data_IF_895708965081
#
_entry.id   IF_895708965081
#
_cell.length_a   1.000
_cell.length_b   1.000
_cell.length_c   1.000
_cell.angle_alpha   90.00
_cell.angle_beta   90.00
_cell.angle_gamma   90.00
#
_symmetry.space_group_name_H-M   'P 1'
#
loop_
_entity.id
_entity.type
_entity.pdbx_description
1 polymer ?
#
# COMPACT_ATOMS: atom_id res chain seq x y z
N UNK A 1 -35.32 44.76 18.32
CA UNK A 1 -34.19 44.09 18.48
C UNK A 1 -33.38 43.17 19.74
N UNK A 2 -33.54 41.89 19.06
CA UNK A 2 -33.44 40.65 20.41
C UNK A 2 -31.86 39.93 19.82
N UNK A 3 -30.80 39.94 20.17
CA UNK A 3 -29.66 39.68 19.89
C UNK A 3 -29.36 38.01 20.08
N UNK A 4 -29.68 37.25 19.54
CA UNK A 4 -29.16 35.67 19.95
C UNK A 4 -28.12 35.23 20.10
N UNK A 5 -27.68 34.49 20.95
CA UNK A 5 -26.23 34.31 21.26
C UNK A 5 -25.70 33.11 20.29
N UNK A 6 -24.54 33.56 20.14
CA UNK A 6 -23.69 32.81 18.94
C UNK A 6 -23.49 31.88 20.04
N UNK A 7 -23.72 30.61 19.88
CA UNK A 7 -23.13 29.60 20.88
C UNK A 7 -22.45 28.61 19.51
N UNK A 8 -21.06 28.93 19.60
CA UNK A 8 -19.79 28.39 19.24
C UNK A 8 -18.84 27.34 19.98
N UNK A 9 -20.21 26.48 20.40
CA UNK A 9 -19.69 25.32 20.82
C UNK A 9 -19.35 24.10 19.59
N UNK A 10 -17.93 24.16 19.72
CA UNK A 10 -16.90 22.93 18.83
C UNK A 10 -17.44 21.67 19.40
N UNK A 11 -18.19 21.32 18.52
CA UNK A 11 -19.22 19.66 19.43
C UNK A 11 -18.33 18.92 19.83
N UNK A 12 -17.86 18.36 21.21
CA UNK A 12 -17.34 17.20 21.88
C UNK A 12 -18.52 15.83 21.40
N UNK A 13 -17.55 14.89 20.99
CA UNK A 13 -18.38 13.85 20.23
C UNK A 13 -18.65 13.35 21.95
N UNK A 14 -19.91 13.04 22.17
CA UNK A 14 -20.38 12.65 23.16
C UNK A 14 -19.82 10.96 23.65
N UNK A 15 -19.92 10.77 24.84
CA UNK A 15 -19.87 9.59 25.40
C UNK A 15 -20.82 8.38 25.55
N UNK A 16 -20.89 7.62 24.30
CA UNK A 16 -21.92 7.26 24.43
C UNK A 16 -21.16 5.73 24.05
N UNK A 17 -21.70 4.46 24.48
CA UNK A 17 -21.22 3.01 23.99
C UNK A 17 -21.84 2.95 22.69
N UNK A 18 -21.13 1.75 22.24
CA UNK A 18 -21.16 1.02 20.77
C UNK A 18 -22.88 0.74 20.22
N UNK A 19 -23.69 0.45 21.38
CA UNK A 19 -25.40 0.57 21.74
C UNK A 19 -26.08 1.38 21.56
N UNK A 20 -25.44 3.41 21.73
CA UNK A 20 -25.67 4.23 21.23
C UNK A 20 -26.42 4.59 22.90
N UNK A 21 -26.25 4.06 24.02
CA UNK A 21 -26.28 4.18 25.18
C UNK A 21 -25.18 5.70 25.90
N UNK A 22 -25.82 6.50 26.54
CA UNK A 22 -24.88 7.49 27.36
C UNK A 22 -23.85 6.52 28.46
N UNK A 23 -22.82 6.65 28.57
CA UNK A 23 -21.63 6.39 28.92
C UNK A 23 -21.81 7.30 30.48
N UNK A 24 -22.87 7.04 31.24
CA UNK A 24 -23.15 7.82 32.68
C UNK A 24 -21.62 7.28 33.92
N UNK A 25 -21.89 8.22 35.02
CA UNK A 25 -21.42 8.05 36.02
C UNK A 25 -21.99 6.47 37.10
N UNK A 26 -23.11 6.53 36.93
CA UNK A 26 -24.06 5.20 37.51
C UNK A 26 -23.14 3.95 37.03
N UNK A 27 -23.23 4.16 35.71
CA UNK A 27 -22.62 3.03 34.69
C UNK A 27 -21.27 2.62 34.55
N UNK A 28 -20.62 3.68 34.71
CA UNK A 28 -19.30 3.81 35.31
C UNK A 28 -18.70 2.61 36.69
N UNK A 29 -19.28 2.98 37.44
CA UNK A 29 -19.90 2.54 38.75
C UNK A 29 -20.02 1.10 39.04
N UNK A 30 -20.59 0.69 38.02
CA UNK A 30 -20.78 -0.68 37.59
C UNK A 30 -20.11 -1.42 36.28
N UNK A 31 -18.91 -0.45 36.30
CA UNK A 31 -17.69 -1.08 35.17
C UNK A 31 -17.04 -2.20 36.13
N UNK A 32 -16.72 -3.50 34.65
CA UNK A 32 -15.35 -3.97 35.40
C UNK A 32 -14.11 -2.87 35.85
N UNK A 33 -14.23 -1.88 34.83
CA UNK A 33 -13.18 -1.32 35.32
C UNK A 33 -13.25 -0.25 36.05
N UNK A 34 -14.24 -0.05 36.87
CA UNK A 34 -14.37 1.03 38.15
C UNK A 34 -13.28 1.60 39.01
N UNK A 35 -12.46 0.67 39.31
CA UNK A 35 -11.56 0.16 40.44
C UNK A 35 -10.32 1.34 39.55
N UNK A 36 -10.31 1.15 38.17
CA UNK A 36 -9.40 1.69 36.95
C UNK A 36 -9.75 3.30 36.94
N UNK A 37 -11.10 3.67 37.25
CA UNK A 37 -11.65 4.97 37.17
C UNK A 37 -11.38 5.58 38.15
N UNK A 38 -11.34 5.00 39.55
CA UNK A 38 -10.82 5.57 40.65
C UNK A 38 -9.47 6.29 41.08
N UNK A 39 -8.92 5.24 40.63
CA UNK A 39 -7.57 5.76 40.04
C UNK A 39 -6.62 6.32 39.38
N UNK A 40 -7.72 7.48 38.23
CA UNK A 40 -8.07 7.89 36.73
C UNK A 40 -7.00 7.17 36.12
N UNK A 41 -7.06 6.04 35.96
CA UNK A 41 -7.30 5.14 34.70
C UNK A 41 -7.86 4.87 33.40
N UNK A 42 -9.55 5.22 33.80
CA UNK A 42 -9.77 5.73 32.43
C UNK A 42 -10.84 6.88 32.75
N UNK A 43 -11.38 7.10 32.06
CA UNK A 43 -12.49 8.37 31.74
C UNK A 43 -13.08 8.32 30.78
N UNK A 44 -14.78 8.76 30.77
CA UNK A 44 -15.73 8.67 29.57
C UNK A 44 -15.65 9.78 28.54
N UNK A 45 -15.08 9.64 27.98
CA UNK A 45 -15.77 11.03 26.86
C UNK A 45 -13.60 11.49 26.47
N UNK A 46 -12.71 10.71 26.74
CA UNK A 46 -11.37 10.77 26.78
C UNK A 46 -10.47 9.27 26.76
N UNK A 47 -11.01 8.39 27.77
CA UNK A 47 -10.07 7.04 27.74
C UNK A 47 -10.54 6.12 28.58
N UNK A 48 -11.43 5.43 27.71
CA UNK A 48 -12.58 4.22 27.88
C UNK A 48 -12.80 3.41 26.90
N UNK A 49 -12.69 1.99 27.30
CA UNK A 49 -13.25 1.16 26.65
C UNK A 49 -14.53 0.22 25.97
N UNK A 50 -15.14 1.14 26.87
CA UNK A 50 -16.69 0.89 26.49
C UNK A 50 -17.42 1.66 25.32
N UNK A 51 -16.67 2.79 25.28
CA UNK A 51 -16.82 3.95 24.27
C UNK A 51 -17.11 3.35 22.64
N UNK A 52 -18.10 3.84 22.18
CA UNK A 52 -18.31 3.84 20.32
C UNK A 52 -16.70 4.27 19.89
N UNK A 53 -15.92 5.22 20.08
CA UNK A 53 -15.08 5.86 19.20
C UNK A 53 -14.20 5.32 19.69
N UNK A 54 -13.22 4.75 18.59
CA UNK A 54 -12.44 3.62 18.53
C UNK A 54 -11.04 4.78 18.78
N UNK A 55 -10.59 6.01 18.75
CA UNK A 55 -9.50 6.92 19.56
C UNK A 55 -9.75 6.41 21.13
N UNK A 56 -11.21 6.36 21.52
CA UNK A 56 -10.99 6.48 23.49
C UNK A 56 -11.03 5.42 23.69
N UNK A 57 -11.15 3.90 22.94
CA UNK A 57 -10.89 3.07 23.27
C UNK A 57 -9.11 2.58 22.84
N UNK A 58 -8.81 3.16 22.07
CA UNK A 58 -7.38 2.78 21.64
C UNK A 58 -6.64 3.08 23.11
N UNK A 59 -6.99 4.65 23.21
CA UNK A 59 -6.40 5.41 24.30
C UNK A 59 -6.58 4.45 25.72
N UNK A 60 -7.40 4.11 25.79
CA UNK A 60 -7.28 2.94 26.81
C UNK A 60 -6.61 1.76 26.92
N UNK A 61 -6.23 0.72 25.97
CA UNK A 61 -5.36 0.31 25.80
C UNK A 61 -3.99 0.60 25.74
N UNK A 62 -3.81 1.62 25.60
CA UNK A 62 -2.24 2.06 25.08
C UNK A 62 -1.89 2.47 26.48
N UNK A 63 -2.71 2.87 27.29
CA UNK A 63 -1.87 2.55 28.70
C UNK A 63 -2.22 1.65 29.36
N UNK A 64 -3.31 0.48 29.10
CA UNK A 64 -3.62 -0.56 29.96
C UNK A 64 -3.19 -2.36 29.36
N UNK A 65 -2.24 -2.44 28.78
CA UNK A 65 -1.80 -3.55 27.28
C UNK A 65 -2.53 -4.53 27.72
N UNK A 66 -2.12 -4.89 29.32
CA UNK A 66 -2.22 -6.42 29.73
C UNK A 66 -3.52 -6.67 29.85
N UNK A 67 -4.41 -5.57 30.08
CA UNK A 67 -6.23 -5.90 29.49
C UNK A 67 -6.64 -6.25 28.67
N UNK A 68 -5.52 -5.73 27.49
CA UNK A 68 -6.08 -6.29 25.87
C UNK A 68 -6.40 -7.55 25.42
N UNK A 69 -5.65 -8.63 26.12
CA UNK A 69 -5.92 -10.11 25.84
C UNK A 69 -7.65 -10.86 26.96
N UNK A 70 -7.85 -9.81 27.76
CA UNK A 70 -9.25 -10.22 28.47
C UNK A 70 -10.36 -9.74 27.58
N UNK A 71 -10.09 -9.23 26.62
CA UNK A 71 -11.16 -8.24 25.77
C UNK A 71 -11.00 -8.33 24.26
N UNK A 72 -10.12 -9.51 23.69
CA UNK A 72 -10.01 -9.99 22.32
C UNK A 72 -11.75 -10.77 21.80
N UNK A 73 -12.72 -11.18 22.82
CA UNK A 73 -13.82 -11.86 22.84
C UNK A 73 -15.10 -10.65 22.79
N UNK A 74 -14.69 -9.72 22.90
CA UNK A 74 -16.05 -8.83 23.64
C UNK A 74 -16.91 -8.82 21.99
N UNK A 75 -17.92 -8.11 22.55
CA UNK A 75 -19.19 -7.89 21.52
C UNK A 75 -19.05 -7.71 20.45
N UNK A 76 -18.85 -5.72 20.73
CA UNK A 76 -18.20 -5.13 19.50
C UNK A 76 -17.31 -5.11 18.88
N UNK A 77 -16.82 -5.36 17.79
CA UNK A 77 -15.48 -5.37 17.01
C UNK A 77 -14.53 -4.47 16.85
N UNK A 78 -15.18 -3.02 17.04
CA UNK A 78 -13.68 -2.20 17.39
C UNK A 78 -12.89 -2.64 18.39
N UNK A 79 -14.14 -2.95 19.78
CA UNK A 79 -12.83 -3.10 20.94
C UNK A 79 -12.05 -4.52 20.70
N UNK A 80 -13.04 -5.58 19.77
CA UNK A 80 -11.80 -6.71 19.49
C UNK A 80 -10.49 -6.47 18.49
N UNK A 81 -10.92 -5.47 17.36
CA UNK A 81 -9.73 -5.11 16.95
C UNK A 81 -8.49 -4.23 17.35
N UNK A 82 -8.89 -3.22 18.38
CA UNK A 82 -8.38 -2.84 18.89
C UNK A 82 -7.30 -3.42 20.20
N UNK A 83 -8.11 -3.73 20.88
CA UNK A 83 -7.75 -4.78 21.68
C UNK A 83 -6.72 -5.91 21.05
N UNK A 84 -6.57 -6.65 19.80
CA UNK A 84 -5.75 -7.34 18.91
C UNK A 84 -4.58 -6.16 18.41
N UNK A 85 -4.16 -4.83 18.31
CA UNK A 85 -3.20 -4.28 18.57
C UNK A 85 -2.77 -4.01 19.16
N UNK A 86 -3.08 -4.41 20.92
CA UNK A 86 -1.81 -4.08 22.10
C UNK A 86 -1.89 -5.73 22.70
N UNK A 87 -2.65 -6.58 22.58
CA UNK A 87 -2.76 -7.57 22.77
C UNK A 87 -1.42 -8.35 22.50
N UNK A 88 -0.99 -9.68 23.66
CA UNK A 88 0.13 -10.56 23.28
C UNK A 88 0.00 -11.35 21.96
N UNK A 89 1.10 -11.52 21.41
CA UNK A 89 0.51 -12.17 20.42
C UNK A 89 0.51 -13.70 20.29
N UNK A 90 0.62 -14.11 21.59
CA UNK A 90 -0.05 -15.82 21.71
C UNK A 90 -1.61 -15.84 21.65
N UNK A 91 -2.05 -14.86 22.25
CA UNK A 91 -3.98 -14.87 22.12
C UNK A 91 -4.52 -14.12 20.95
N UNK A 92 -3.79 -14.15 19.71
CA UNK A 92 -4.32 -12.95 18.62
C UNK A 92 -4.61 -14.57 17.64
N UNK A 93 -3.91 -16.51 17.42
CA UNK A 93 -4.28 -16.87 16.53
C UNK A 93 -5.82 -16.97 16.25
N UNK A 94 -6.50 -17.38 17.32
CA UNK A 94 -8.07 -17.54 17.21
C UNK A 94 -9.33 -16.29 16.15
N UNK A 95 -8.54 -15.03 16.58
CA UNK A 95 -9.37 -13.87 15.83
C UNK A 95 -8.78 -13.99 14.53
N UNK A 96 -8.02 -14.56 13.88
CA UNK A 96 -7.52 -15.34 12.05
C UNK A 96 -8.75 -15.74 11.94
N UNK A 97 -10.08 -15.77 11.93
CA UNK A 97 -11.39 -16.15 11.54
C UNK A 97 -12.14 -15.83 12.33
N UNK A 98 -12.02 -13.96 13.20
CA UNK A 98 -13.28 -13.33 13.53
C UNK A 98 -14.34 -13.16 12.55
N UNK A 99 -15.19 -13.13 12.47
CA UNK A 99 -16.27 -12.90 11.94
C UNK A 99 -15.89 -11.48 10.82
N UNK A 100 -15.09 -10.11 12.14
CA UNK A 100 -15.26 -8.89 11.28
C UNK A 100 -13.93 -8.50 10.66
N UNK A 101 -13.90 -8.14 9.67
CA UNK A 101 -12.36 -7.93 8.56
C UNK A 101 -11.80 -6.80 9.63
N UNK A 102 -12.18 -6.18 10.09
CA UNK A 102 -11.36 -4.67 10.85
C UNK A 102 -10.56 -5.31 11.95
N UNK A 103 -11.11 -6.85 12.74
CA UNK A 103 -10.11 -7.43 13.58
C UNK A 103 -9.14 -8.26 12.89
N UNK A 104 -10.16 -9.24 11.75
CA UNK A 104 -8.81 -10.33 11.17
C UNK A 104 -7.62 -9.14 10.36
N UNK A 105 -7.88 -7.94 10.03
CA UNK A 105 -6.87 -6.97 9.36
C UNK A 105 -5.94 -6.71 10.47
N UNK A 106 -5.86 -6.64 11.65
CA UNK A 106 -5.03 -6.20 12.40
C UNK A 106 -4.28 -7.41 13.15
N UNK A 107 -5.10 -8.74 13.28
CA UNK A 107 -4.73 -9.98 13.33
C UNK A 107 -3.36 -9.65 12.31
N UNK A 108 -3.62 -9.87 11.09
CA UNK A 108 -2.77 -9.68 9.62
C UNK A 108 -1.32 -9.28 10.07
N UNK A 109 -1.69 -8.17 10.47
CA UNK A 109 -0.78 -6.73 10.87
C UNK A 109 -0.11 -7.61 11.93
N UNK A 110 0.08 -8.24 12.78
CA UNK A 110 0.55 -9.11 13.36
C UNK A 110 1.25 -10.41 13.94
N UNK A 111 0.53 -11.01 13.68
CA UNK A 111 0.57 -12.55 13.67
C UNK A 111 2.03 -12.87 13.46
N UNK A 112 2.77 -13.85 13.42
CA UNK A 112 4.24 -14.20 13.05
C UNK A 112 3.66 -15.33 11.56
N UNK A 113 5.05 -14.36 10.81
CA UNK A 113 5.08 -14.85 9.17
C UNK A 113 4.25 -16.62 9.17
N UNK A 114 4.68 -17.37 9.65
CA UNK A 114 4.29 -18.53 9.74
C UNK A 114 2.66 -19.11 9.44
N UNK A 115 1.90 -18.13 10.04
CA UNK A 115 0.59 -18.25 10.48
C UNK A 115 -0.19 -17.44 9.31
N UNK A 116 0.42 -16.61 8.57
CA UNK A 116 -0.09 -15.75 7.41
C UNK A 116 -0.75 -16.42 6.09
N UNK A 117 -0.34 -18.07 6.19
CA UNK A 117 -0.76 -18.50 5.07
C UNK A 117 -1.78 -19.12 5.55
N UNK A 118 -3.02 -19.53 6.65
CA UNK A 118 -4.07 -19.21 6.88
C UNK A 118 -4.62 -18.34 6.63
N UNK A 119 -4.18 -17.04 6.50
CA UNK A 119 -5.76 -15.62 5.65
C UNK A 119 -4.81 -15.18 4.97
N UNK A 120 -4.31 -16.05 3.66
CA UNK A 120 -3.75 -15.67 2.53
C UNK A 120 -5.45 -15.70 1.54
N UNK A 121 -6.42 -16.48 1.77
CA UNK A 121 -7.26 -16.65 1.05
C UNK A 121 -8.57 -15.85 1.90
N UNK A 122 -8.28 -14.97 2.60
CA UNK A 122 -9.30 -14.34 3.46
C UNK A 122 -10.27 -13.63 2.47
N UNK A 123 -11.73 -13.90 2.49
CA UNK A 123 -12.77 -12.98 1.63
C UNK A 123 -12.74 -11.96 1.38
N UNK A 124 -12.13 -11.12 2.59
CA UNK A 124 -11.47 -9.60 2.65
C UNK A 124 -10.38 -9.14 1.72
N UNK A 125 -10.62 -8.25 0.74
CA UNK A 125 -9.42 -7.72 0.06
C UNK A 125 -8.52 -7.39 0.80
N UNK A 126 -8.52 -6.09 1.39
CA UNK A 126 -7.85 -5.55 2.67
C UNK A 126 -6.74 -6.32 3.84
N UNK A 127 -7.56 -7.64 4.25
CA UNK A 127 -6.91 -8.50 4.67
C UNK A 127 -5.46 -9.21 3.76
N UNK A 128 -6.56 -9.53 2.63
CA UNK A 128 -5.32 -9.97 1.38
C UNK A 128 -4.27 -9.11 1.55
N UNK A 129 -4.06 -7.95 1.20
CA UNK A 129 -3.32 -6.80 0.80
C UNK A 129 -2.49 -6.74 2.06
N UNK A 130 -2.75 -7.04 3.53
CA UNK A 130 -1.90 -6.90 4.70
C UNK A 130 -1.34 -8.20 4.44
N UNK A 131 -1.82 -9.31 4.33
CA UNK A 131 -0.85 -10.85 4.01
C UNK A 131 -0.01 -10.89 3.10
N UNK A 132 -0.14 -10.15 2.00
CA UNK A 132 0.55 -10.08 0.65
C UNK A 132 1.84 -9.37 0.87
N UNK A 133 1.62 -8.20 2.04
CA UNK A 133 2.68 -7.34 2.20
C UNK A 133 3.92 -8.32 3.01
N UNK A 134 3.53 -9.45 4.07
CA UNK A 134 4.13 -9.57 4.49
C UNK A 134 4.31 -11.35 4.95
N UNK A 135 3.80 -12.13 3.95
CA UNK A 135 4.00 -13.69 3.88
C UNK A 135 5.24 -13.99 3.16
N UNK A 136 5.78 -14.80 3.56
CA UNK A 136 6.97 -15.99 3.25
C UNK A 136 6.61 -15.61 1.22
N UNK A 137 7.72 -15.57 0.60
CA UNK A 137 7.92 -15.91 -0.54
C UNK A 137 7.40 -16.64 -1.65
N UNK A 138 7.40 -18.18 -0.84
CA UNK A 138 6.70 -19.71 -1.44
C UNK A 138 5.59 -19.44 -1.22
N UNK A 139 4.41 -18.85 -0.57
CA UNK A 139 3.21 -18.45 -0.07
C UNK A 139 2.27 -17.27 -0.70
N UNK A 140 3.58 -16.53 -1.18
CA UNK A 140 3.39 -15.09 -2.15
C UNK A 140 2.74 -15.62 -3.64
N UNK A 141 4.15 -16.63 -3.78
CA UNK A 141 3.41 -16.75 -5.50
C UNK A 141 2.24 -17.39 -5.59
N UNK A 142 1.27 -17.64 -4.92
CA UNK A 142 -0.54 -17.95 -5.20
C UNK A 142 -0.53 -17.02 -5.08
N UNK A 143 -0.27 -15.74 -4.64
CA UNK A 143 -1.06 -14.80 -4.75
C UNK A 143 -0.89 -13.80 -5.84
N UNK A 144 0.01 -14.20 -6.38
CA UNK A 144 0.18 -13.38 -7.83
C UNK A 144 -1.02 -13.83 -8.99
N UNK A 145 -2.02 -15.13 -8.61
CA UNK A 145 -3.31 -15.12 -8.99
C UNK A 145 -4.34 -14.15 -8.62
N UNK A 146 -4.74 -13.48 -7.60
CA UNK A 146 -5.51 -13.58 -6.81
C UNK A 146 -6.37 -12.28 -7.49
N UNK A 147 -7.56 -12.20 -7.39
CA UNK A 147 -8.67 -11.78 -8.14
C UNK A 147 -8.32 -9.68 -7.81
N UNK A 148 -7.85 -9.87 -6.69
CA UNK A 148 -7.48 -8.17 -6.56
C UNK A 148 -6.64 -7.45 -7.17
N UNK A 149 -6.32 -6.67 -8.12
CA UNK A 149 -5.13 -6.33 -8.41
C UNK A 149 -4.01 -5.76 -7.20
N UNK A 150 -4.15 -5.07 -6.61
CA UNK A 150 -3.37 -4.36 -5.76
C UNK A 150 -2.80 -5.70 -4.89
N UNK A 151 -3.31 -7.01 -4.51
CA UNK A 151 -2.47 -8.20 -4.17
C UNK A 151 -1.79 -8.47 -5.58
N UNK A 152 -1.67 -8.84 -6.27
CA UNK A 152 -0.88 -9.12 -7.76
C UNK A 152 0.57 -8.37 -7.60
N UNK A 153 -0.16 -6.99 -7.77
CA UNK A 153 1.09 -5.62 -7.95
C UNK A 153 1.75 -5.87 -6.65
N UNK A 154 1.04 -6.28 -5.30
CA UNK A 154 2.08 -6.86 -4.20
C UNK A 154 3.57 -7.92 -4.84
N UNK A 155 2.57 -8.62 -4.75
CA UNK A 155 3.55 -10.00 -5.26
C UNK A 155 4.10 -10.16 -6.37
N UNK A 156 3.73 -8.48 -7.60
CA UNK A 156 4.78 -8.52 -8.68
C UNK A 156 5.94 -7.33 -8.10
N UNK A 157 5.89 -7.16 -6.63
CA UNK A 157 7.12 -6.09 -6.01
C UNK A 157 7.51 -7.03 -5.35
N UNK A 158 7.41 -7.93 -4.88
CA UNK A 158 7.88 -9.06 -3.97
C UNK A 158 8.73 -10.29 -4.24
N UNK A 159 7.64 -10.63 -5.24
CA UNK A 159 8.20 -12.09 -5.93
C UNK A 159 9.50 -12.06 -6.73
N UNK A 160 10.63 -12.99 -6.54
CA UNK A 160 11.39 -13.14 -7.42
C UNK A 160 11.79 -12.79 -8.31
N UNK A 161 12.82 -12.21 -9.27
CA UNK A 161 12.56 -11.70 -10.95
C UNK A 161 12.17 -12.74 -12.01
N UNK A 162 12.88 -13.78 -11.21
CA UNK A 162 11.92 -15.30 -12.22
C UNK A 162 10.94 -15.54 -12.52
N UNK A 163 10.24 -15.53 -11.07
CA UNK A 163 8.94 -15.12 -11.83
C UNK A 163 8.12 -14.27 -11.83
N UNK A 164 8.65 -12.82 -12.82
CA UNK A 164 8.16 -11.64 -12.97
C UNK A 164 7.47 -11.92 -14.29
N UNK A 165 7.79 -12.89 -15.33
CA UNK A 165 7.45 -12.80 -16.85
C UNK A 165 6.11 -13.03 -16.86
N UNK A 166 5.32 -13.50 -16.09
CA UNK A 166 3.88 -14.56 -16.03
C UNK A 166 2.94 -13.01 -16.17
N UNK A 167 3.90 -12.06 -14.92
CA UNK A 167 2.88 -10.85 -14.41
C UNK A 167 2.97 -9.78 -15.81
N UNK A 168 3.92 -9.95 -16.61
CA UNK A 168 3.68 -9.03 -17.81
C UNK A 168 2.84 -8.92 -18.53
N UNK A 169 1.55 -10.07 -18.74
CA UNK A 169 0.50 -10.22 -19.35
C UNK A 169 -0.72 -9.75 -18.10
N UNK A 170 -0.65 -9.36 -17.33
CA UNK A 170 -1.67 -8.85 -16.50
C UNK A 170 -2.72 -8.32 -17.35
N UNK A 171 -3.64 -8.21 -16.61
CA UNK A 171 -4.44 -7.20 -17.49
C UNK A 171 -4.66 -6.19 -16.84
N UNK A 172 -4.39 -5.65 -15.40
CA UNK A 172 -4.15 -4.31 -15.39
C UNK A 172 -2.66 -3.73 -15.19
N UNK A 173 -3.00 -2.59 -15.50
CA UNK A 173 -1.78 -1.69 -15.92
C UNK A 173 -0.62 -1.30 -14.45
N UNK A 174 -1.13 -1.53 -13.56
CA UNK A 174 -0.50 -1.13 -12.37
C UNK A 174 0.75 -3.01 -12.05
N UNK A 175 -0.04 -3.74 -12.27
CA UNK A 175 0.45 -5.16 -12.08
C UNK A 175 1.68 -4.99 -12.84
N UNK A 176 1.73 -4.68 -14.44
CA UNK A 176 2.57 -5.08 -15.45
C UNK A 176 3.28 -3.84 -15.04
N UNK A 177 3.11 -2.84 -14.75
CA UNK A 177 4.13 -1.77 -14.05
C UNK A 177 5.27 -2.22 -13.09
N UNK A 178 4.31 -2.87 -12.16
CA UNK A 178 4.99 -3.38 -11.12
C UNK A 178 6.38 -4.67 -11.59
N UNK A 179 5.92 -5.23 -12.41
CA UNK A 179 6.82 -6.18 -13.10
C UNK A 179 8.09 -5.50 -14.13
N UNK A 180 7.37 -4.63 -15.28
CA UNK A 180 8.23 -4.05 -15.78
C UNK A 180 9.40 -3.76 -15.02
N UNK A 181 9.57 -2.70 -14.29
CA UNK A 181 10.20 -2.51 -13.02
C UNK A 181 11.43 -3.36 -12.79
N UNK A 182 11.46 -4.19 -12.67
CA UNK A 182 12.41 -5.35 -12.05
C UNK A 182 12.68 -6.61 -12.91
N UNK A 183 11.57 -6.69 -14.07
CA UNK A 183 11.91 -8.09 -14.93
C UNK A 183 13.47 -8.03 -15.64
N UNK A 184 14.24 -9.06 -15.66
CA UNK A 184 15.57 -8.92 -17.00
C UNK A 184 15.01 -9.47 -17.94
N UNK A 185 16.62 -9.60 -18.04
CA UNK A 185 16.47 -9.80 -19.98
C UNK A 185 16.75 -11.28 -19.57
N UNK A 186 15.64 -12.22 -20.92
CA UNK A 186 14.99 -11.97 -22.14
C UNK A 186 13.57 -11.72 -22.22
N UNK A 187 13.17 -11.52 -20.61
CA UNK A 187 11.49 -11.15 -20.87
C UNK A 187 11.52 -9.38 -20.95
N UNK A 188 12.48 -9.07 -20.57
CA UNK A 188 12.96 -7.50 -20.88
C UNK A 188 12.50 -6.46 -22.44
N UNK A 189 12.40 -7.71 -22.98
CA UNK A 189 12.08 -7.36 -24.80
C UNK A 189 10.98 -7.14 -24.63
N UNK A 190 9.96 -7.95 -24.42
CA UNK A 190 8.64 -7.97 -23.97
C UNK A 190 7.80 -6.73 -23.88
N UNK A 191 8.48 -5.90 -23.30
CA UNK A 191 8.06 -4.44 -23.11
C UNK A 191 7.59 -3.62 -24.23
N UNK A 192 8.56 -3.63 -24.85
CA UNK A 192 8.22 -2.77 -26.32
C UNK A 192 6.79 -3.18 -26.77
N UNK A 193 6.28 -4.26 -26.55
CA UNK A 193 4.74 -4.50 -27.29
C UNK A 193 3.74 -4.21 -26.22
N UNK A 194 4.30 -3.67 -25.14
CA UNK A 194 2.91 -3.78 -23.84
C UNK A 194 2.02 -2.38 -24.55
N UNK A 195 0.48 -2.30 -24.36
CA UNK A 195 -0.73 -1.94 -25.01
C UNK A 195 -0.33 -0.36 -24.10
N UNK A 196 0.17 -0.06 -22.86
CA UNK A 196 0.20 1.10 -22.34
C UNK A 196 1.79 2.19 -22.66
N UNK A 197 1.73 2.54 -22.75
CA UNK A 197 3.06 3.91 -23.51
C UNK A 197 3.80 3.68 -21.70
N UNK A 198 3.43 3.85 -20.72
CA UNK A 198 4.13 3.12 -19.54
C UNK A 198 4.92 2.65 -19.30
N UNK A 199 4.44 1.01 -20.05
CA UNK A 199 5.20 -0.12 -19.69
C UNK A 199 6.50 0.30 -20.87
N UNK A 200 6.25 0.66 -21.91
CA UNK A 200 7.25 1.06 -23.10
C UNK A 200 7.75 1.99 -22.74
N UNK A 201 7.69 2.96 -22.17
CA UNK A 201 8.63 3.88 -21.62
C UNK A 201 10.08 3.60 -20.74
N UNK A 202 9.56 2.20 -19.66
CA UNK A 202 10.45 1.59 -18.76
C UNK A 202 10.91 0.73 -19.70
N UNK A 203 10.54 0.05 -20.45
CA UNK A 203 11.48 -0.54 -21.84
C UNK A 203 12.65 0.28 -22.56
N UNK A 204 12.41 1.67 -22.79
CA UNK A 204 13.31 2.89 -23.19
C UNK A 204 14.10 3.02 -22.22
N UNK A 205 13.78 3.47 -20.87
CA UNK A 205 14.86 3.00 -19.89
C UNK A 205 15.83 2.17 -19.19
N UNK A 206 14.96 0.99 -19.96
CA UNK A 206 16.20 -0.55 -19.10
C UNK A 206 16.91 -1.04 -20.27
N UNK A 207 16.25 -1.07 -21.45
CA UNK A 207 17.16 -1.39 -22.80
C UNK A 207 18.72 -1.36 -22.96
N UNK A 208 19.33 -2.16 -23.07
CA UNK A 208 20.44 -1.75 -23.96
C UNK A 208 20.03 -0.76 -25.78
N UNK A 209 20.57 -0.05 -25.39
CA UNK A 209 21.40 0.84 -26.86
C UNK A 209 20.96 -0.08 -28.09
N UNK A 210 20.84 -1.02 -28.17
CA UNK A 210 20.57 -1.43 -29.42
C UNK A 210 19.14 -1.81 -29.45
N UNK A 211 18.50 -1.88 -28.71
CA UNK A 211 17.10 -1.70 -28.57
C UNK A 211 15.82 -1.22 -28.79
N UNK A 212 16.54 0.25 -29.31
CA UNK A 212 15.91 1.57 -28.50
C UNK A 212 15.02 2.10 -30.00
N UNK A 213 15.80 1.45 -30.92
CA UNK A 213 15.97 1.64 -32.54
C UNK A 213 14.09 1.14 -33.07
N UNK A 214 13.53 0.17 -32.61
CA UNK A 214 11.87 0.22 -32.54
C UNK A 214 11.27 1.29 -31.68
N UNK A 215 11.64 1.49 -30.60
CA UNK A 215 11.00 2.49 -29.54
C UNK A 215 11.38 4.22 -29.86
N UNK A 216 12.07 4.21 -30.80
CA UNK A 216 12.06 6.01 -31.26
C UNK A 216 11.28 6.15 -32.24
N UNK A 217 10.09 5.27 -32.89
CA UNK A 217 9.24 4.90 -33.50
C UNK A 217 7.85 4.85 -32.89
N UNK A 218 8.17 5.14 -31.70
CA UNK A 218 6.95 4.72 -30.83
C UNK A 218 5.32 5.65 -30.96
N UNK A 219 4.53 5.43 -30.95
CA UNK A 219 3.41 6.11 -31.43
C UNK A 219 3.43 7.17 -30.01
N UNK A 220 3.58 7.03 -28.73
CA UNK A 220 3.49 8.18 -27.73
C UNK A 220 4.83 8.58 -27.82
N UNK A 221 5.04 10.00 -27.61
CA UNK A 221 6.30 11.03 -28.08
C UNK A 221 6.76 10.80 -26.18
N UNK A 222 6.24 10.31 -25.35
CA UNK A 222 6.99 10.37 -24.10
C UNK A 222 7.96 9.12 -23.92
N UNK A 223 7.59 8.31 -25.10
CA UNK A 223 8.81 6.75 -25.00
C UNK A 223 9.86 7.37 -25.93
N UNK A 224 9.57 8.03 -27.40
CA UNK A 224 10.41 8.64 -28.00
C UNK A 224 11.35 9.81 -26.92
N UNK A 225 10.64 10.56 -26.26
CA UNK A 225 11.45 11.38 -25.32
C UNK A 225 12.51 10.86 -24.80
N UNK A 226 11.99 9.45 -24.16
CA UNK A 226 13.08 8.40 -23.04
C UNK A 226 14.23 8.10 -23.74
N UNK A 227 14.01 7.57 -25.39
CA UNK A 227 14.57 7.10 -26.29
C UNK A 227 16.07 7.87 -26.29
N UNK A 228 15.59 9.56 -26.81
CA UNK A 228 16.27 10.60 -27.35
C UNK A 228 17.32 10.57 -25.63
N UNK A 229 16.99 10.00 -24.97
CA UNK A 229 17.85 10.98 -23.67
C UNK A 229 18.98 9.51 -23.49
N UNK A 230 18.85 8.33 -24.18
CA UNK A 230 19.98 7.22 -24.56
C UNK A 230 20.05 6.57 -25.95
N UNK A 231 19.99 6.93 -26.66
CA UNK A 231 20.23 6.52 -28.17
C UNK A 231 21.75 7.00 -28.41
N UNK A 232 22.17 6.34 -29.28
CA UNK A 232 23.80 6.54 -30.05
C UNK A 232 23.29 7.83 -30.85
N UNK A 233 24.79 8.23 -31.61
CA UNK A 233 24.44 9.55 -32.37
C UNK A 233 23.56 8.97 -33.61
N UNK A 234 23.60 7.93 -34.79
CA UNK A 234 22.65 7.40 -35.58
C UNK A 234 21.06 7.51 -35.57
N UNK A 235 20.20 6.94 -34.26
CA UNK A 235 19.31 7.28 -33.97
C UNK A 235 19.31 8.78 -33.16
N UNK A 236 19.70 9.31 -32.31
CA UNK A 236 19.32 10.68 -32.13
C UNK A 236 18.96 11.78 -33.57
N UNK A 237 19.66 11.19 -34.59
CA UNK A 237 20.04 12.42 -35.94
C UNK A 237 18.72 12.15 -36.21
N UNK A 238 17.98 11.23 -36.61
CA UNK A 238 16.16 11.08 -36.55
C UNK A 238 15.40 11.59 -35.71
N UNK A 239 16.13 11.55 -34.96
CA UNK A 239 15.07 12.35 -33.59
C UNK A 239 15.01 13.72 -33.92
N UNK A 240 15.94 14.30 -34.02
CA UNK A 240 16.21 15.27 -34.37
C UNK A 240 14.65 16.34 -35.21
N UNK A 241 14.16 15.35 -36.12
CA UNK A 241 12.82 15.79 -36.88
C UNK A 241 12.15 15.54 -36.17
N UNK A 242 12.01 14.72 -34.94
CA UNK A 242 10.47 14.69 -34.30
C UNK A 242 9.26 15.31 -34.63
N UNK A 243 7.98 15.12 -34.63
CA UNK A 243 6.87 15.94 -34.40
C UNK A 243 7.11 16.80 -33.27
N UNK A 244 6.98 16.07 -32.33
CA UNK A 244 7.24 17.05 -31.05
C UNK A 244 8.62 17.95 -30.54
N UNK A 245 8.31 18.96 -29.65
CA UNK A 245 9.57 19.67 -29.80
C UNK A 245 10.45 19.31 -28.56
N UNK A 246 9.74 18.76 -27.25
CA UNK A 246 10.38 18.22 -26.49
C UNK A 246 11.12 17.21 -27.21
N UNK A 247 10.97 16.25 -27.53
CA UNK A 247 11.80 15.33 -28.44
C UNK A 247 13.11 15.53 -28.70
N UNK A 248 13.06 16.59 -30.04
CA UNK A 248 13.72 17.37 -31.18
C UNK A 248 14.87 18.11 -29.81
N UNK A 249 14.32 18.13 -28.71
CA UNK A 249 15.20 19.27 -27.62
C UNK A 249 16.11 18.42 -27.02
N UNK A 250 15.43 17.27 -26.51
CA UNK A 250 16.05 16.29 -25.88
C UNK A 250 17.34 15.86 -26.69
N UNK A 251 16.63 15.12 -28.36
CA UNK A 251 17.80 14.50 -29.04
C UNK A 251 19.20 15.48 -29.44
N UNK A 252 18.53 17.01 -29.41
CA UNK A 252 19.55 17.71 -29.61
C UNK A 252 20.83 18.28 -28.19
N UNK A 253 20.17 17.81 -27.33
CA UNK A 253 20.87 18.02 -26.15
C UNK A 253 22.01 16.73 -25.74
N UNK A 254 21.15 15.60 -26.26
CA UNK A 254 22.32 14.66 -26.14
C UNK A 254 23.31 14.53 -26.86
N UNK A 255 23.21 14.96 -28.21
CA UNK A 255 24.28 15.28 -29.15
C UNK A 255 25.40 16.06 -28.90
N UNK A 256 24.88 17.36 -28.25
CA UNK A 256 26.27 18.23 -27.73
C UNK A 256 26.85 17.90 -26.65
N UNK A 257 25.91 16.97 -25.47
CA UNK A 257 26.88 16.68 -24.73
C UNK A 257 28.07 15.13 -24.90
N UNK A 258 27.52 14.72 -26.01
CA UNK A 258 28.04 13.51 -26.90
C UNK A 258 29.21 14.32 -27.64
N UNK A 259 29.20 15.25 -28.26
CA UNK A 259 30.73 15.72 -28.84
C UNK A 259 31.69 16.26 -28.11
N UNK A 260 30.94 17.48 -27.04
CA UNK A 260 31.56 17.48 -25.51
C UNK A 260 32.29 17.14 -25.04
N UNK A 261 31.88 15.28 -24.91
CA UNK A 261 32.69 14.38 -23.65
C UNK A 261 33.82 13.77 -25.00
N UNK A 262 33.46 13.89 -26.47
CA UNK A 262 34.62 13.60 -27.40
C UNK A 262 36.00 14.62 -27.37
N UNK A 263 35.73 15.70 -27.59
CA UNK A 263 36.47 16.66 -27.04
C UNK A 263 37.27 16.41 -25.47
N UNK A 264 36.63 16.07 -25.04
CA UNK A 264 37.38 16.51 -23.67
C UNK A 264 38.21 15.09 -23.29
N UNK A 265 37.96 14.07 -24.25
CA UNK A 265 38.99 12.71 -24.28
C UNK A 265 40.02 13.11 -25.36
N UNK A 266 40.41 13.58 -26.25
CA UNK A 266 40.96 14.03 -26.90
C UNK A 266 42.44 15.64 -26.66
N UNK A 267 41.96 16.20 -25.77
CA UNK A 267 42.58 17.21 -25.50
C UNK A 267 43.27 16.90 -23.37
#
# INVERSE_FOLDING_TARGET
MSAAPADGTTGAIPAIDWQGQPITRARCAACEHAALRAGGGCEPGHSCMQDAYARRIDRFFRSHRALANDHLDHAYFEVRAIAARHADLFHLPPLMSDPDETVRLQVALRVPQRLLRAMRDDPHREVRIRVAHRIALDDLAAMADDPDYQVRAIAAQRLPVAALPRLLDDGDLQVRLQAARRVEMPALWRLQDDPAPEVRRIAAQRLPAAGLCRLAHDPDWTVRWEVAGRADAPLLTGLLHDVEPEVREQAARRLRLAAAGLEAQHG
#
